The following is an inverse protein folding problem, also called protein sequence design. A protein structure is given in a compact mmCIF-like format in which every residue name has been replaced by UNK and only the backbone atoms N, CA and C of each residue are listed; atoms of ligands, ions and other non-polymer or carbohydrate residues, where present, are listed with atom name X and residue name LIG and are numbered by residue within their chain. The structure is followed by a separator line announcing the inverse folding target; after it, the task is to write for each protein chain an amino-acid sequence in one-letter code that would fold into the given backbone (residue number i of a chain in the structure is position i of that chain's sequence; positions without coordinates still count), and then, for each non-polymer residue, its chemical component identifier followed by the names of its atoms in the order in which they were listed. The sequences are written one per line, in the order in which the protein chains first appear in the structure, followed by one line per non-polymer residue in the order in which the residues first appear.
data_IF_043408117969
#
_entry.id   IF_043408117969
#
_cell.length_a   1.000
_cell.length_b   1.000
_cell.length_c   1.000
_cell.angle_alpha   90.00
_cell.angle_beta   90.00
_cell.angle_gamma   90.00
#
_symmetry.space_group_name_H-M   'P 1'
#
loop_
_entity.id
_entity.type
_entity.pdbx_description
1 polymer ?
#
# COMPACT_ATOMS: atom_id res chain seq x y z
N UNK A 1 -4.13 61.97 29.77
CA UNK A 1 -3.41 61.16 28.90
C UNK A 1 -4.05 59.95 29.09
N UNK A 2 -4.93 59.43 27.85
CA UNK A 2 -5.21 58.01 28.10
C UNK A 2 -5.19 57.57 27.21
N UNK A 3 -4.10 56.33 27.92
CA UNK A 3 -3.17 55.19 27.25
C UNK A 3 -4.44 54.17 26.24
N UNK A 4 -4.34 54.09 25.13
CA UNK A 4 -5.89 53.09 24.54
C UNK A 4 -5.12 51.70 24.75
N UNK A 5 -5.19 50.71 25.17
CA UNK A 5 -4.95 49.34 25.06
C UNK A 5 -4.83 49.38 24.20
N UNK A 6 -3.85 48.40 23.32
CA UNK A 6 -3.21 48.14 22.05
C UNK A 6 -4.11 46.85 22.58
N UNK A 7 -5.07 45.98 21.94
CA UNK A 7 -5.29 45.03 22.01
C UNK A 7 -4.84 44.43 20.92
N UNK A 8 -3.50 43.45 21.50
CA UNK A 8 -3.09 42.29 20.78
C UNK A 8 -3.69 41.42 20.08
N UNK A 9 -4.48 41.56 19.17
CA UNK A 9 -5.60 40.29 18.23
C UNK A 9 -4.16 39.38 18.09
N UNK A 10 -3.75 38.58 18.86
CA UNK A 10 -3.00 37.20 18.31
C UNK A 10 -4.26 36.32 17.38
N UNK A 11 -3.97 36.43 16.26
CA UNK A 11 -4.31 35.25 15.36
C UNK A 11 -3.52 34.20 14.97
N UNK A 12 -4.55 33.12 16.46
CA UNK A 12 -3.85 31.84 15.80
C UNK A 12 -4.03 31.61 14.75
N UNK A 13 -3.28 31.42 13.86
CA UNK A 13 -3.28 30.67 12.23
C UNK A 13 -2.80 29.16 12.79
N UNK A 14 -4.10 28.36 13.25
CA UNK A 14 -4.46 26.97 13.46
C UNK A 14 -4.50 26.36 11.82
N UNK A 15 -2.95 26.23 11.75
CA UNK A 15 -2.92 25.40 10.33
C UNK A 15 -3.01 24.15 10.71
N UNK A 16 -4.54 23.59 9.93
CA UNK A 16 -5.22 22.16 9.91
C UNK A 16 -4.43 22.07 8.83
N UNK A 17 -3.56 20.95 9.42
CA UNK A 17 -2.73 19.85 8.12
C UNK A 17 -4.29 18.88 7.64
N UNK A 18 -4.49 19.25 6.29
CA UNK A 18 -5.79 18.38 5.83
C UNK A 18 -5.17 16.93 6.30
N UNK A 19 -6.05 16.31 6.78
CA UNK A 19 -6.22 14.35 7.20
C UNK A 19 -6.11 14.18 6.05
N UNK A 20 -4.87 12.94 5.02
CA UNK A 20 -4.96 12.58 3.79
C UNK A 20 -5.35 11.11 4.26
N UNK A 21 -6.63 11.14 3.57
CA UNK A 21 -7.19 9.82 3.62
C UNK A 21 -6.86 9.05 2.41
N UNK A 22 -5.60 9.09 2.36
CA UNK A 22 -4.96 8.18 1.13
C UNK A 22 -4.76 6.57 1.82
N UNK A 23 -5.30 5.60 1.32
CA UNK A 23 -4.68 4.10 1.73
C UNK A 23 -3.23 3.94 0.90
N UNK A 24 -2.55 4.36 2.21
CA UNK A 24 -0.79 3.98 2.48
C UNK A 24 -0.93 2.27 2.74
N UNK A 25 0.06 1.97 2.26
CA UNK A 25 0.89 0.59 1.95
C UNK A 25 1.25 0.40 3.76
N UNK A 26 0.93 -0.59 4.59
CA UNK A 26 1.28 -0.41 5.95
C UNK A 26 1.69 -1.61 6.34
N UNK A 27 1.30 -2.72 5.69
CA UNK A 27 2.06 -3.83 6.13
C UNK A 27 2.11 -4.93 4.82
N UNK A 28 3.20 -5.39 4.06
CA UNK A 28 3.52 -6.47 2.99
C UNK A 28 3.82 -8.03 3.30
N UNK A 29 3.31 -8.98 2.77
CA UNK A 29 4.15 -10.21 2.57
C UNK A 29 4.26 -10.52 1.78
N UNK A 30 5.46 -10.94 0.83
CA UNK A 30 6.35 -10.85 1.84
C UNK A 30 7.00 -9.51 2.34
N UNK A 31 8.02 -9.30 3.13
CA UNK A 31 8.23 -7.82 3.48
C UNK A 31 8.64 -7.50 2.44
N UNK A 32 9.18 -6.15 2.09
CA UNK A 32 9.72 -5.61 1.77
C UNK A 32 11.60 -5.81 1.86
N UNK A 33 12.18 -6.29 0.54
CA UNK A 33 13.45 -6.23 0.64
C UNK A 33 14.19 -7.71 1.43
N UNK A 34 12.93 -8.53 1.77
CA UNK A 34 13.31 -9.56 2.27
C UNK A 34 14.01 -10.63 1.46
N UNK A 35 14.76 -11.90 1.70
CA UNK A 35 15.21 -13.19 1.16
C UNK A 35 14.38 -14.52 1.71
N UNK A 36 13.72 -14.81 0.91
CA UNK A 36 12.78 -15.90 1.14
C UNK A 36 13.98 -17.10 0.60
N UNK A 37 13.99 -18.17 1.42
CA UNK A 37 14.43 -19.25 1.49
C UNK A 37 13.18 -20.74 0.51
N UNK A 38 12.14 -20.22 1.12
CA UNK A 38 10.90 -21.13 0.39
C UNK A 38 9.71 -19.68 -0.51
N UNK A 39 9.44 -20.26 -1.52
CA UNK A 39 8.64 -19.47 -2.72
C UNK A 39 7.50 -19.12 -1.52
N UNK A 40 6.73 -18.14 -0.98
CA UNK A 40 5.59 -17.93 -0.88
C UNK A 40 4.38 -18.06 -1.45
N UNK A 41 3.04 -18.81 -0.85
CA UNK A 41 1.76 -19.21 -1.39
C UNK A 41 0.86 -17.98 -2.03
N UNK A 42 1.34 -16.96 -1.15
CA UNK A 42 0.48 -15.84 -1.78
C UNK A 42 1.44 -14.72 -1.46
N UNK A 43 0.77 -13.38 -1.70
CA UNK A 43 1.13 -12.21 -1.68
C UNK A 43 -0.29 -11.26 -0.97
N UNK A 44 0.38 -10.44 0.53
CA UNK A 44 -0.66 -10.16 1.35
C UNK A 44 -0.26 -8.29 1.69
N UNK A 45 -1.09 -7.86 1.11
CA UNK A 45 -0.94 -6.25 0.91
C UNK A 45 -2.07 -5.44 2.27
N UNK A 46 -2.09 -4.67 3.36
CA UNK A 46 -2.33 -4.36 4.09
C UNK A 46 -2.31 -3.16 3.92
N UNK A 47 -3.50 -1.94 4.03
CA UNK A 47 -3.65 -0.54 3.91
C UNK A 47 -3.99 0.02 4.81
N UNK A 48 -3.87 1.20 4.81
CA UNK A 48 -4.34 2.28 6.20
C UNK A 48 -5.92 2.25 6.01
N UNK A 49 -6.48 2.33 4.86
CA UNK A 49 -7.90 2.51 4.09
C UNK A 49 -8.46 1.79 3.96
N UNK A 50 -9.93 1.55 3.96
CA UNK A 50 -10.82 0.30 2.91
C UNK A 50 -10.68 0.71 1.64
N UNK A 51 -10.80 -0.49 0.80
CA UNK A 51 -10.30 -0.58 -0.46
C UNK A 51 -11.78 -0.82 -1.03
N UNK A 52 -11.71 -0.36 -2.65
CA UNK A 52 -12.07 -0.64 -3.66
C UNK A 52 -12.01 -1.77 -4.39
N UNK A 53 -12.01 -2.90 -4.10
CA UNK A 53 -11.04 -4.18 -4.88
C UNK A 53 -11.33 -4.08 -6.57
N UNK A 54 -12.21 -3.42 -7.06
CA UNK A 54 -12.60 -3.96 -8.02
C UNK A 54 -11.49 -2.89 -9.37
N UNK A 55 -11.32 -1.70 -8.39
CA UNK A 55 -10.56 -0.38 -9.07
C UNK A 55 -9.10 -0.48 -8.54
N UNK A 56 -8.58 -1.40 -7.86
CA UNK A 56 -7.54 -1.61 -7.12
C UNK A 56 -6.98 -2.78 -7.60
N UNK A 57 -5.37 -3.38 -7.77
CA UNK A 57 -4.44 -4.29 -7.87
C UNK A 57 -3.37 -4.52 -7.45
N UNK A 58 -2.54 -5.67 -8.24
CA UNK A 58 -1.46 -6.21 -7.55
C UNK A 58 -1.12 -6.92 -9.17
N UNK A 59 0.09 -6.53 -9.07
CA UNK A 59 1.11 -7.13 -10.54
C UNK A 59 2.66 -7.76 -9.98
N UNK A 60 2.57 -8.96 -10.15
CA UNK A 60 4.45 -9.27 -9.58
C UNK A 60 4.87 -9.67 -11.20
N UNK A 61 5.91 -8.94 -10.86
CA UNK A 61 7.21 -8.97 -11.68
C UNK A 61 8.42 -9.51 -11.80
N UNK A 62 8.93 -10.29 -12.59
CA UNK A 62 10.53 -10.38 -12.38
C UNK A 62 10.99 -9.71 -12.88
N UNK A 63 12.51 -10.13 -12.77
CA UNK A 63 13.68 -9.10 -12.53
C UNK A 63 13.86 -8.74 -13.91
N UNK A 64 13.48 -9.10 -14.81
CA UNK A 64 13.26 -8.91 -16.32
C UNK A 64 12.35 -8.00 -16.78
N UNK A 65 11.36 -7.78 -15.94
CA UNK A 65 10.40 -6.92 -16.13
C UNK A 65 8.78 -7.85 -16.75
N UNK A 66 9.04 -8.79 -16.62
CA UNK A 66 7.99 -9.98 -17.22
C UNK A 66 7.00 -10.38 -16.10
N UNK A 67 5.56 -10.30 -16.48
CA UNK A 67 4.57 -9.74 -16.07
C UNK A 67 4.60 -11.78 -15.53
N UNK A 68 4.47 -12.00 -14.04
CA UNK A 68 4.11 -13.40 -13.53
C UNK A 68 2.74 -13.12 -13.56
N UNK A 69 1.97 -14.73 -14.03
CA UNK A 69 0.29 -14.24 -13.63
C UNK A 69 0.56 -14.83 -12.71
N UNK A 70 -1.08 -14.22 -11.93
CA UNK A 70 -1.46 -14.67 -10.41
C UNK A 70 -2.82 -14.98 -10.38
N UNK A 71 -3.65 -15.33 -9.13
CA UNK A 71 -4.86 -15.86 -8.89
C UNK A 71 -5.44 -14.16 -9.13
N UNK A 72 -6.68 -14.09 -8.80
CA UNK A 72 -6.89 -13.14 -8.82
C UNK A 72 -7.29 -12.34 -7.14
N UNK A 73 -6.35 -10.85 -7.11
CA UNK A 73 -6.41 -9.75 -5.98
C UNK A 73 -8.01 -10.19 -5.08
N UNK A 74 -8.26 -10.41 -4.04
CA UNK A 74 -9.50 -10.14 -2.95
C UNK A 74 -9.20 -9.70 -1.77
N UNK A 75 -10.31 -9.36 -1.13
CA UNK A 75 -10.18 -8.70 0.35
C UNK A 75 -10.41 -9.46 0.93
N UNK A 76 -9.42 -9.49 1.92
CA UNK A 76 -9.75 -10.74 3.10
C UNK A 76 -11.32 -10.72 4.06
N UNK A 77 -12.02 -11.55 4.16
CA UNK A 77 -13.28 -11.70 5.26
C UNK A 77 -13.09 -10.85 5.96
N UNK A 78 -13.84 -9.83 5.96
CA UNK A 78 -14.31 -8.54 7.46
C UNK A 78 -12.90 -8.14 7.68
N UNK A 79 -12.25 -7.79 6.26
CA UNK A 79 -11.33 -6.38 6.45
C UNK A 79 -10.93 -5.84 4.57
N UNK A 80 -11.88 -4.96 5.25
CA UNK A 80 -11.90 -4.22 3.26
C UNK A 80 -10.24 -3.77 3.44
N UNK A 81 -9.46 -3.34 4.27
CA UNK A 81 -7.90 -2.49 4.31
C UNK A 81 -7.27 -3.95 4.10
N UNK A 82 -7.43 -5.20 3.07
CA UNK A 82 -6.12 -6.26 3.13
C UNK A 82 -6.56 -7.01 2.01
N UNK A 83 -5.84 -6.89 1.35
CA UNK A 83 -5.50 -7.42 -0.31
C UNK A 83 -5.26 -8.64 -0.12
N UNK A 84 -5.05 -10.36 -0.58
CA UNK A 84 -4.69 -11.33 -0.56
C UNK A 84 -4.17 -11.89 -2.06
N UNK A 85 -3.39 -12.12 -2.53
CA UNK A 85 -2.96 -12.50 -3.80
C UNK A 85 -2.47 -14.23 -3.87
N UNK A 86 -3.36 -15.10 -4.19
CA UNK A 86 -2.58 -15.72 -4.60
C UNK A 86 -1.54 -16.30 -5.05
N UNK A 87 -0.52 -17.16 -5.54
CA UNK A 87 0.16 -17.24 -6.45
C UNK A 87 -0.25 -18.75 -7.23
N UNK A 88 0.10 -18.66 -8.47
CA UNK A 88 -0.24 -20.19 -9.28
C UNK A 88 0.72 -20.86 -8.85
N UNK A 89 1.77 -21.31 -8.52
CA UNK A 89 2.81 -21.91 -8.19
C UNK A 89 3.93 -21.58 -7.44
N UNK A 90 5.27 -22.77 -7.57
CA UNK A 90 6.56 -21.86 -6.83
C UNK A 90 7.29 -20.69 -7.62
N UNK A 91 7.32 -19.65 -6.95
CA UNK A 91 8.14 -18.84 -7.65
C UNK A 91 9.46 -19.35 -7.86
N UNK A 92 9.90 -19.49 -9.14
CA UNK A 92 12.33 -19.93 -9.24
C UNK A 92 12.46 -19.05 -8.44
N UNK A 93 14.06 -19.10 -8.35
CA UNK A 93 15.18 -18.28 -7.69
C UNK A 93 15.21 -17.27 -8.13
N UNK A 94 14.91 -15.78 -7.45
CA UNK A 94 15.13 -14.44 -7.95
C UNK A 94 14.60 -13.30 -7.54
N UNK A 95 14.78 -12.08 -8.10
CA UNK A 95 14.40 -10.66 -7.46
C UNK A 95 12.85 -10.69 -8.05
N UNK A 96 12.03 -10.56 -6.96
CA UNK A 96 10.69 -9.93 -7.89
C UNK A 96 10.53 -8.46 -7.42
N UNK A 97 9.40 -7.57 -8.47
CA UNK A 97 8.72 -6.27 -7.63
C UNK A 97 7.33 -6.86 -7.68
N UNK A 98 6.70 -5.89 -6.75
CA UNK A 98 5.63 -6.23 -6.29
C UNK A 98 4.90 -4.90 -6.82
N UNK A 99 4.32 -4.41 -7.81
CA UNK A 99 3.52 -3.18 -8.16
C UNK A 99 1.92 -3.13 -7.57
N UNK A 100 2.14 -2.36 -6.92
CA UNK A 100 0.17 -1.81 -6.24
C UNK A 100 -0.53 -0.73 -6.99
N UNK A 101 -1.61 -0.85 -6.87
CA UNK A 101 -2.66 0.29 -7.19
C UNK A 101 -3.81 0.19 -6.42
N UNK A 102 -4.18 1.01 -5.62
CA UNK A 102 -4.90 1.14 -4.95
C UNK A 102 -6.30 2.24 -4.54
N UNK A 103 -7.63 2.33 -4.95
CA UNK A 103 -8.26 3.12 -5.10
C UNK A 103 -9.28 2.88 -3.23
N UNK A 104 -8.99 3.75 -2.94
CA UNK A 104 -9.72 3.52 -1.34
C UNK A 104 -11.39 4.09 -1.82
N UNK A 105 -11.94 3.65 -0.36
CA UNK A 105 -13.69 4.03 -0.73
C UNK A 105 -13.79 5.47 -0.51
N UNK A 106 -13.01 6.11 -0.12
CA UNK A 106 -13.24 7.88 -0.59
C UNK A 106 -12.81 8.38 -1.79
N UNK A 107 -12.16 8.01 -2.57
CA UNK A 107 -12.27 7.43 -4.34
C UNK A 107 -10.53 8.57 -4.40
N UNK A 108 -9.77 8.23 -3.37
CA UNK A 108 -8.67 8.25 -3.98
C UNK A 108 -7.53 7.21 -4.13
N UNK A 109 -6.64 7.48 -5.03
CA UNK A 109 -5.88 6.45 -5.62
C UNK A 109 -4.55 7.13 -5.13
N UNK A 110 -3.87 5.86 -5.08
CA UNK A 110 -2.65 5.68 -4.50
C UNK A 110 -1.59 4.67 -4.93
N UNK A 111 -0.44 4.28 -5.57
CA UNK A 111 0.29 3.48 -6.14
C UNK A 111 1.30 3.32 -5.55
N UNK A 112 2.24 2.42 -5.57
CA UNK A 112 3.69 1.93 -4.86
C UNK A 112 4.31 0.44 -5.71
N UNK A 113 5.27 0.36 -5.04
CA UNK A 113 6.17 -1.00 -5.63
C UNK A 113 7.10 -1.17 -4.29
N UNK A 114 7.56 -3.07 -4.21
CA UNK A 114 8.50 -2.93 -3.41
C UNK A 114 8.63 -4.48 -3.64
N UNK A 115 10.11 -4.85 -3.57
CA UNK A 115 10.60 -6.12 -4.32
C UNK A 115 11.06 -7.01 -3.01
N UNK A 116 11.26 -8.35 -3.66
CA UNK A 116 12.08 -8.89 -2.63
C UNK A 116 12.43 -10.06 -3.59
N UNK A 117 13.28 -11.10 -2.42
CA UNK A 117 13.96 -12.20 -3.23
C UNK A 117 13.93 -13.73 -2.84
N UNK A 118 13.65 -14.87 -3.96
CA UNK A 118 13.68 -16.10 -3.19
C UNK A 118 15.20 -16.61 -3.91
N UNK A 119 15.59 -17.10 -2.88
CA UNK A 119 17.06 -17.44 -2.51
C UNK A 119 17.52 -19.00 -3.36
N UNK A 120 17.99 -19.48 -4.04
CA UNK A 120 17.96 -20.51 -4.96
C UNK A 120 18.19 -21.92 -3.66
#
# INVERSE_FOLDING_TARGET
MKLAPVLLLVACLTSASPALAHAHLKAESPPADSMLAISPPSLSLGFSEGLEIGLSGVVLKAQDGRVIPTGAAVLETNDDKKITVPLNGALSAGKYTVEWHALSRDSHATHGSYEFTVLP
#
